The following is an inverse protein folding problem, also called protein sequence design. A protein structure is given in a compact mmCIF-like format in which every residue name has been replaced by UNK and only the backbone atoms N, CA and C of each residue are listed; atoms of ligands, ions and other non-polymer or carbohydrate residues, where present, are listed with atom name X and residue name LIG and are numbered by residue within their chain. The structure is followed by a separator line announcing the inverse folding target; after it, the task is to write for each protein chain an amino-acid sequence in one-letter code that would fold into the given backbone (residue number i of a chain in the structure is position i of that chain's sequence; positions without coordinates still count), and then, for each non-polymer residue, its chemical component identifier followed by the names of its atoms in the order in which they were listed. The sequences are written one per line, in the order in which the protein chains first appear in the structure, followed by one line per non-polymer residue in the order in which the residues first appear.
data_IF_259363909667
#
_entry.id   IF_259363909667
#
_cell.length_a   1.000
_cell.length_b   1.000
_cell.length_c   1.000
_cell.angle_alpha   90.00
_cell.angle_beta   90.00
_cell.angle_gamma   90.00
#
_symmetry.space_group_name_H-M   'P 1'
#
loop_
_entity.id
_entity.type
_entity.pdbx_description
1 polymer ?
#
# COMPACT_ATOMS: atom_id res chain seq x y z
N UNK A 1 9.86 -2.08 -7.58
CA UNK A 1 8.62 -3.29 -7.53
C UNK A 1 7.09 -2.41 -6.83
N UNK A 2 6.26 -2.59 -7.26
CA UNK A 2 4.78 -2.01 -6.78
C UNK A 2 3.93 -3.25 -6.09
N UNK A 3 3.33 -3.03 -5.13
CA UNK A 3 2.50 -3.78 -4.50
C UNK A 3 1.08 -2.99 -4.61
N UNK A 4 -0.09 -3.64 -5.23
CA UNK A 4 -2.13 -3.34 -4.51
C UNK A 4 -2.18 -4.25 -3.27
N UNK A 5 -3.25 -3.65 -2.91
CA UNK A 5 -3.62 -4.22 -2.16
C UNK A 5 -4.92 -3.42 -1.42
N UNK A 6 -5.63 -3.66 0.18
CA UNK A 6 -6.58 -3.16 0.16
C UNK A 6 -6.22 -2.08 1.34
N UNK A 7 -7.07 -0.81 1.77
CA UNK A 7 -6.97 -0.22 2.71
C UNK A 7 -8.41 -0.50 3.66
N UNK A 8 -7.76 -1.14 4.76
CA UNK A 8 -8.56 -1.69 5.58
C UNK A 8 -9.16 -0.92 6.64
N UNK A 9 -8.85 0.54 6.46
CA UNK A 9 -9.38 1.55 7.14
C UNK A 9 -8.62 3.11 7.09
N UNK A 10 -9.13 4.22 7.11
CA UNK A 10 -8.55 5.29 6.74
C UNK A 10 -9.52 6.39 7.87
N UNK A 11 -8.12 7.13 8.93
CA UNK A 11 -8.88 7.57 10.04
C UNK A 11 -7.83 9.53 9.74
N UNK A 12 -8.34 10.27 9.27
CA UNK A 12 -7.77 11.45 9.00
C UNK A 12 -6.54 10.90 8.20
N UNK A 13 -5.32 11.83 8.33
CA UNK A 13 -4.16 11.46 7.48
C UNK A 13 -3.62 9.95 7.39
N UNK A 14 -4.39 8.91 8.64
CA UNK A 14 -4.21 7.95 8.85
C UNK A 14 -4.29 6.47 8.16
N UNK A 15 -3.60 6.13 7.32
CA UNK A 15 -3.83 4.35 5.84
C UNK A 15 -3.51 3.51 7.02
N UNK A 16 -4.16 2.54 6.93
CA UNK A 16 -4.14 1.29 7.51
C UNK A 16 -4.72 -0.15 6.73
N UNK A 17 -3.51 -0.71 6.03
CA UNK A 17 -3.89 -1.57 5.30
C UNK A 17 -3.44 -2.63 5.12
N UNK A 18 -4.20 -3.62 4.20
CA UNK A 18 -3.36 -5.08 4.27
C UNK A 18 -4.42 -5.67 4.98
N UNK A 19 -4.32 -5.71 6.45
CA UNK A 19 -4.48 -6.73 7.34
C UNK A 19 -3.76 -7.86 7.78
N UNK A 20 -2.42 -7.53 7.39
CA UNK A 20 -1.17 -8.55 7.43
C UNK A 20 0.10 -7.39 6.88
N UNK A 21 1.61 -7.72 6.95
CA UNK A 21 2.37 -7.48 6.61
C UNK A 21 2.48 -7.35 5.20
N UNK A 22 3.35 -6.69 4.95
CA UNK A 22 3.85 -7.04 3.39
C UNK A 22 5.23 -7.35 3.18
N UNK A 23 6.23 -7.44 4.35
CA UNK A 23 7.53 -8.37 4.44
C UNK A 23 7.88 -7.66 5.88
N UNK A 24 6.80 -7.52 6.56
CA UNK A 24 7.58 -7.62 7.82
C UNK A 24 8.44 -6.33 8.10
N UNK A 25 9.27 -5.63 7.79
CA UNK A 25 10.44 -4.73 7.41
C UNK A 25 10.17 -3.51 8.98
N UNK A 26 9.46 -4.06 9.94
CA UNK A 26 9.16 -2.66 10.85
C UNK A 26 8.80 -1.37 10.44
N UNK A 27 9.86 -0.44 10.91
CA UNK A 27 10.26 1.07 10.52
C UNK A 27 10.28 1.20 9.25
N UNK A 28 9.88 1.69 8.23
CA UNK A 28 9.68 1.56 6.56
C UNK A 28 9.71 3.53 6.58
N UNK A 29 9.82 3.75 5.13
CA UNK A 29 9.97 4.76 4.46
C UNK A 29 9.07 4.51 3.35
N UNK A 30 8.20 4.11 2.70
CA UNK A 30 7.89 4.09 1.08
C UNK A 30 6.43 4.54 0.53
N UNK A 31 7.44 5.14 -0.86
CA UNK A 31 5.95 5.56 -1.36
C UNK A 31 4.57 4.54 -0.95
N UNK A 32 3.77 5.56 -1.20
CA UNK A 32 2.15 5.18 -0.77
C UNK A 32 1.59 6.12 -2.18
N UNK A 33 0.98 5.69 -3.09
CA UNK A 33 0.46 6.04 -4.25
C UNK A 33 -1.54 5.73 -4.29
N UNK A 34 -1.85 6.29 -4.86
CA UNK A 34 -3.52 6.21 -5.54
C UNK A 34 -3.24 5.06 -6.52
N UNK A 35 -4.02 3.75 -6.73
CA UNK A 35 -3.73 2.65 -7.29
C UNK A 35 -5.44 2.77 -8.12
N UNK A 36 -5.33 2.95 -9.25
CA UNK A 36 -5.93 2.14 -10.63
C UNK A 36 -6.39 0.62 -10.75
N UNK A 37 -7.50 0.13 -10.83
CA UNK A 37 -7.43 -1.00 -10.78
C UNK A 37 -8.12 -1.28 -12.44
N UNK A 38 -7.10 -1.73 -13.55
CA UNK A 38 -7.34 -2.20 -14.96
C UNK A 38 -8.81 -3.21 -14.70
N UNK A 39 -8.27 -4.02 -14.48
CA UNK A 39 -8.98 -5.42 -14.52
C UNK A 39 -8.89 -6.44 -13.29
N UNK A 40 -9.73 -7.47 -13.49
CA UNK A 40 -9.48 -8.75 -12.70
C UNK A 40 -8.83 -9.56 -13.22
N UNK A 41 -7.68 -10.18 -13.19
CA UNK A 41 -7.24 -11.77 -13.47
C UNK A 41 -7.26 -12.83 -13.00
N UNK A 42 -8.56 -13.36 -13.18
CA UNK A 42 -9.72 -14.46 -12.73
C UNK A 42 -8.72 -16.06 -12.78
N UNK A 43 -8.61 -16.29 -11.70
CA UNK A 43 -7.32 -17.79 -11.77
C UNK A 43 -8.54 -18.42 -10.68
N UNK A 44 -8.20 -19.89 -10.75
CA UNK A 44 -8.92 -21.05 -9.86
C UNK A 44 -8.29 -20.91 -8.56
N UNK A 45 -6.55 -20.50 -8.47
CA UNK A 45 -5.92 -20.40 -7.89
C UNK A 45 -5.71 -19.59 -6.50
N UNK A 46 -6.35 -18.40 -7.44
CA UNK A 46 -6.25 -16.95 -6.72
C UNK A 46 -6.46 -15.73 -8.04
N UNK A 47 -7.67 -15.08 -7.64
CA UNK A 47 -7.55 -14.12 -8.53
C UNK A 47 -6.78 -13.04 -8.05
N UNK A 48 -6.54 -12.10 -9.09
CA UNK A 48 -5.39 -10.48 -8.75
C UNK A 48 -6.66 -10.12 -9.64
N UNK A 49 -6.15 -8.61 -8.68
CA UNK A 49 -6.57 -6.99 -9.50
C UNK A 49 -5.19 -7.01 -9.83
N UNK A 50 -5.33 -6.91 -11.84
CA UNK A 50 -4.35 -6.17 -12.35
C UNK A 50 -4.55 -4.44 -12.39
N UNK A 51 -3.34 -3.61 -11.35
CA UNK A 51 -3.70 -1.97 -10.96
C UNK A 51 -2.14 -1.38 -11.21
N UNK A 52 -2.30 -0.17 -11.69
CA UNK A 52 -1.33 0.52 -11.40
C UNK A 52 -1.25 1.64 -10.49
N UNK A 53 -0.10 2.04 -9.58
CA UNK A 53 0.45 3.51 -8.98
C UNK A 53 0.02 4.26 -10.04
N UNK A 54 -0.54 5.45 -9.85
CA UNK A 54 -0.85 6.66 -10.18
C UNK A 54 -0.37 8.19 -10.03
N UNK A 55 -0.60 8.30 -8.52
CA UNK A 55 0.30 9.40 -7.60
C UNK A 55 0.18 9.02 -6.58
N UNK A 56 1.52 9.74 -6.16
CA UNK A 56 1.98 9.28 -4.87
C UNK A 56 1.43 10.27 -4.17
N UNK A 57 0.55 9.92 -2.84
CA UNK A 57 -0.21 11.19 -1.59
C UNK A 57 0.78 10.82 -0.47
N UNK A 58 1.19 9.83 -0.27
CA UNK A 58 1.70 9.86 1.10
C UNK A 58 3.01 8.63 1.40
N UNK A 59 3.24 8.31 2.30
CA UNK A 59 4.30 7.29 2.64
C UNK A 59 4.07 6.24 3.26
N UNK A 60 4.30 5.02 3.35
CA UNK A 60 4.09 4.35 4.59
C UNK A 60 5.72 4.01 5.55
N UNK A 61 4.84 4.45 6.40
CA UNK A 61 5.51 4.44 7.71
C UNK A 61 6.03 2.82 8.54
N UNK A 62 5.49 2.16 8.35
CA UNK A 62 5.15 0.44 9.34
C UNK A 62 4.82 -0.23 8.42
N UNK A 63 5.71 -1.22 8.46
CA UNK A 63 5.38 -3.04 8.24
C UNK A 63 5.40 -3.94 8.99
N UNK A 64 4.23 -4.09 9.72
CA UNK A 64 4.24 -4.81 10.85
C UNK A 64 3.55 -5.91 10.07
N UNK A 65 3.40 -7.46 11.67
CA UNK A 65 3.12 -8.63 11.31
C UNK A 65 1.41 -8.61 10.93
N UNK A 66 1.03 -7.54 11.47
CA UNK A 66 -1.07 -6.84 11.62
C UNK A 66 -1.06 -6.46 10.49
N UNK A 67 -0.44 -5.25 10.18
CA UNK A 67 -0.83 -3.94 8.79
C UNK A 67 0.27 -3.48 8.32
N UNK A 68 0.31 -2.94 7.58
CA UNK A 68 0.73 -1.92 6.94
C UNK A 68 0.25 -0.39 7.81
N UNK A 69 0.74 0.49 7.57
CA UNK A 69 0.43 1.75 8.61
C UNK A 69 1.10 2.88 7.57
N UNK A 70 0.80 3.80 7.08
CA UNK A 70 1.27 5.18 6.69
C UNK A 70 0.27 6.18 6.71
N UNK A 71 1.05 7.19 6.24
CA UNK A 71 0.19 8.73 6.37
C UNK A 71 0.00 9.21 4.90
N UNK A 72 -1.03 10.25 4.80
CA UNK A 72 -1.30 10.91 3.62
C UNK A 72 -0.70 12.13 3.39
N UNK A 73 0.00 12.60 2.83
CA UNK A 73 0.62 13.85 3.20
C UNK A 73 2.44 13.62 3.46
N UNK A 74 2.44 12.78 4.28
CA UNK A 74 4.05 12.46 4.57
C UNK A 74 4.47 12.03 3.47
N UNK A 75 5.97 12.88 3.52
CA UNK A 75 7.20 12.76 2.20
C UNK A 75 7.89 11.43 2.09
N UNK A 76 7.75 10.57 1.38
CA UNK A 76 8.10 9.59 1.28
C UNK A 76 9.84 9.90 0.75
N UNK A 77 10.56 8.98 1.50
CA UNK A 77 12.55 9.30 0.94
C UNK A 77 12.70 8.45 -0.23
N UNK A 78 12.53 9.16 -1.26
CA UNK A 78 13.04 8.51 -2.35
C UNK A 78 14.26 8.98 -3.35
N UNK A 79 14.89 8.10 -3.63
CA UNK A 79 16.11 8.40 -4.69
C UNK A 79 15.59 8.76 -6.14
N UNK A 80 16.86 9.87 -6.50
CA UNK A 80 16.79 10.27 -7.31
C UNK A 80 16.61 9.34 -8.74
#
# INVERSE_FOLDING_TARGET
MEIVGTATEVVGDKVYGFGHSYLGYGKINLPMATGQVHTVVSSIARSVKLASAIKTVGALTRDESTAIFGRIGAKPHMLP
#
